data_IF_445312158234
#
_entry.id   IF_445312158234
#
_cell.length_a   1.000
_cell.length_b   1.000
_cell.length_c   1.000
_cell.angle_alpha   90.00
_cell.angle_beta   90.00
_cell.angle_gamma   90.00
#
_symmetry.space_group_name_H-M   'P 1'
#
loop_
_entity.id
_entity.type
_entity.pdbx_description
1 polymer ?
#
# COMPACT_ATOMS: atom_id res chain seq x y z
N UNK A 1 4.46 -15.04 11.75
CA UNK A 1 3.03 -13.69 11.75
C UNK A 1 2.81 -13.39 10.42
N UNK A 2 3.06 -13.79 9.32
CA UNK A 2 3.95 -12.90 8.15
C UNK A 2 2.77 -13.77 7.10
N UNK A 3 1.86 -14.49 7.10
CA UNK A 3 1.18 -15.60 6.49
C UNK A 3 -0.33 -14.48 5.86
N UNK A 4 -0.32 -13.13 6.18
CA UNK A 4 -1.89 -12.50 5.69
C UNK A 4 -1.07 -11.83 4.64
N UNK A 5 0.08 -11.80 3.79
CA UNK A 5 0.23 -11.05 2.57
C UNK A 5 1.48 -11.75 2.04
N UNK A 6 1.05 -11.26 0.80
CA UNK A 6 1.99 -11.69 -0.88
C UNK A 6 2.63 -10.55 -0.91
N UNK A 7 4.45 -10.49 -0.84
CA UNK A 7 5.33 -9.25 -1.37
C UNK A 7 5.47 -9.45 -2.60
N UNK A 8 5.71 -10.59 -3.52
CA UNK A 8 6.33 -10.73 -4.52
C UNK A 8 5.96 -11.79 -5.78
N UNK A 9 6.00 -12.07 -6.43
CA UNK A 9 5.53 -13.45 -7.10
C UNK A 9 6.73 -13.92 -7.89
N UNK A 10 7.82 -14.26 -7.46
CA UNK A 10 9.43 -14.60 -7.76
C UNK A 10 9.31 -15.86 -7.44
N UNK A 11 9.20 -16.97 -8.72
CA UNK A 11 9.58 -18.14 -8.16
C UNK A 11 7.98 -18.79 -8.07
N UNK A 12 6.86 -18.47 -7.51
CA UNK A 12 5.82 -18.95 -6.65
C UNK A 12 5.00 -19.90 -8.36
N UNK A 13 4.04 -20.83 -8.04
CA UNK A 13 3.28 -21.32 -9.13
C UNK A 13 1.78 -20.84 -8.44
N UNK A 14 1.09 -19.78 -9.53
CA UNK A 14 -0.28 -18.96 -9.51
C UNK A 14 -1.05 -19.73 -10.28
N UNK A 15 -2.34 -19.47 -9.82
CA UNK A 15 -3.68 -19.96 -10.61
C UNK A 15 -4.44 -18.57 -10.64
N UNK A 16 -5.42 -17.92 -11.88
CA UNK A 16 -6.21 -17.50 -12.26
C UNK A 16 -7.51 -17.88 -11.86
N UNK A 17 -8.22 -17.65 -11.09
CA UNK A 17 -9.46 -17.79 -11.15
C UNK A 17 -10.71 -16.49 -11.60
N UNK A 18 -11.93 -16.63 -12.19
CA UNK A 18 -12.72 -15.50 -12.78
C UNK A 18 -12.15 -14.99 -13.77
N UNK A 19 -12.31 -13.41 -14.22
CA UNK A 19 -12.29 -12.03 -14.93
C UNK A 19 -11.35 -11.17 -14.32
N UNK A 20 -10.59 -10.83 -14.66
CA UNK A 20 -10.34 -9.52 -14.16
C UNK A 20 -10.34 -8.33 -15.59
N UNK A 21 -11.46 -7.53 -14.80
CA UNK A 21 -11.79 -6.19 -16.08
C UNK A 21 -10.54 -5.45 -16.50
N UNK A 22 -10.56 -5.35 -17.71
CA UNK A 22 -9.93 -4.50 -18.76
C UNK A 22 -8.60 -5.24 -19.01
N UNK A 23 -8.49 -6.53 -18.47
CA UNK A 23 -7.66 -7.95 -18.94
C UNK A 23 -7.75 -8.89 -19.49
N UNK A 24 -7.53 -9.60 -20.22
CA UNK A 24 -7.51 -10.67 -20.91
C UNK A 24 -6.50 -11.99 -20.48
N UNK A 25 -6.96 -12.91 -20.39
CA UNK A 25 -6.29 -13.94 -19.28
C UNK A 25 -4.81 -14.35 -19.96
N UNK A 26 -4.17 -14.00 -21.08
CA UNK A 26 -2.86 -14.16 -21.81
C UNK A 26 -1.90 -12.97 -21.71
N UNK A 27 -2.72 -12.34 -21.22
CA UNK A 27 -2.26 -10.48 -20.70
C UNK A 27 -1.92 -10.59 -19.48
N UNK A 28 -2.77 -11.21 -18.32
CA UNK A 28 -2.00 -11.30 -16.90
C UNK A 28 -1.27 -12.53 -16.51
N UNK A 29 -1.34 -13.56 -17.73
CA UNK A 29 0.16 -14.50 -17.61
C UNK A 29 1.34 -13.54 -18.22
N UNK A 30 1.29 -13.28 -19.20
CA UNK A 30 2.29 -12.00 -19.27
C UNK A 30 2.77 -11.34 -18.25
N UNK A 31 1.84 -10.69 -17.64
CA UNK A 31 2.57 -9.62 -16.54
C UNK A 31 2.94 -11.04 -15.07
N UNK A 32 2.38 -11.92 -14.88
CA UNK A 32 2.91 -12.98 -14.05
C UNK A 32 4.12 -12.88 -14.41
N UNK A 33 4.14 -13.68 -15.48
CA UNK A 33 5.49 -14.41 -15.60
C UNK A 33 6.64 -13.40 -15.49
N UNK A 34 6.70 -11.62 -16.26
CA UNK A 34 7.52 -11.12 -15.82
C UNK A 34 7.86 -10.50 -14.28
N UNK A 35 6.89 -10.51 -13.89
CA UNK A 35 6.67 -10.72 -11.87
C UNK A 35 7.57 -11.81 -11.33
N UNK A 36 7.75 -13.25 -12.32
CA UNK A 36 8.93 -14.14 -11.63
C UNK A 36 8.17 -15.40 -11.06
N UNK A 37 6.59 -15.47 -11.87
CA UNK A 37 5.80 -16.51 -11.38
C UNK A 37 5.70 -17.41 -12.63
N UNK A 38 4.79 -18.40 -12.33
CA UNK A 38 4.64 -19.55 -13.33
C UNK A 38 3.26 -19.57 -12.99
N UNK A 39 2.33 -19.11 -14.22
CA UNK A 39 0.81 -20.10 -14.18
C UNK A 39 0.71 -21.11 -14.77
N UNK A 40 -0.08 -21.47 -13.60
CA UNK A 40 -0.64 -22.83 -14.05
C UNK A 40 -2.46 -22.90 -14.08
N UNK A 41 -2.88 -23.40 -15.16
CA UNK A 41 -4.21 -23.92 -15.68
C UNK A 41 -4.99 -24.28 -14.34
N UNK A 42 -4.80 -24.83 -13.53
CA UNK A 42 -5.12 -25.55 -12.28
C UNK A 42 -4.25 -25.64 -11.25
N UNK A 43 -5.12 -25.52 -9.86
CA UNK A 43 -4.88 -26.01 -8.68
C UNK A 43 -4.31 -26.97 -8.36
N UNK A 44 -3.18 -27.20 -8.05
CA UNK A 44 -2.30 -28.36 -7.96
C UNK A 44 -1.48 -28.04 -6.57
N UNK A 45 -0.46 -29.59 -6.02
CA UNK A 45 0.07 -29.36 -4.89
C UNK A 45 1.24 -28.44 -4.45
N UNK A 46 1.94 -27.82 -5.66
CA UNK A 46 2.88 -26.97 -5.37
C UNK A 46 2.39 -25.33 -5.88
N UNK A 47 0.89 -25.04 -5.83
CA UNK A 47 0.14 -23.51 -6.41
C UNK A 47 0.36 -22.97 -4.90
N UNK A 48 1.75 -21.90 -5.14
CA UNK A 48 1.63 -20.96 -4.23
C UNK A 48 0.15 -20.05 -3.45
N UNK A 49 -0.31 -19.88 -5.09
CA UNK A 49 -1.29 -18.43 -4.58
C UNK A 49 -2.46 -18.65 -6.09
N UNK A 50 -3.91 -18.21 -5.28
CA UNK A 50 -4.78 -18.41 -6.02
C UNK A 50 -5.00 -16.78 -6.30
N UNK A 51 -5.17 -16.31 -7.49
CA UNK A 51 -5.92 -14.80 -7.79
C UNK A 51 -6.98 -14.89 -8.27
N UNK A 52 -7.80 -14.50 -7.37
CA UNK A 52 -9.24 -14.56 -7.56
C UNK A 52 -9.95 -12.84 -8.18
N UNK A 53 -10.52 -13.40 -9.65
CA UNK A 53 -11.30 -12.56 -9.85
C UNK A 53 -12.85 -12.42 -10.14
N UNK A 54 -14.03 -12.28 -10.71
CA UNK A 54 -15.30 -11.48 -10.63
C UNK A 54 -15.78 -12.72 -11.57
N UNK A 55 -16.55 -13.44 -11.08
CA UNK A 55 -17.69 -14.40 -12.31
C UNK A 55 -18.68 -14.01 -12.35
N UNK A 56 -19.67 -13.90 -12.90
CA UNK A 56 -21.08 -14.13 -12.42
C UNK A 56 -21.44 -15.29 -12.68
N UNK A 57 -20.85 -16.77 -13.03
CA UNK A 57 -21.28 -17.84 -13.39
C UNK A 57 -20.80 -18.65 -11.96
N UNK A 58 -20.43 -18.47 -10.70
CA UNK A 58 -19.25 -18.87 -10.05
C UNK A 58 -20.37 -20.08 -9.89
N UNK A 59 -19.94 -21.20 -9.19
CA UNK A 59 -20.45 -22.59 -8.99
C UNK A 59 -21.19 -22.74 -7.62
N UNK A 60 -20.79 -21.99 -6.68
CA UNK A 60 -21.54 -21.64 -5.28
C UNK A 60 -21.82 -20.22 -4.96
N UNK A 61 -22.63 -19.42 -6.29
CA UNK A 61 -22.89 -18.01 -5.94
C UNK A 61 -21.79 -16.94 -5.87
N UNK A 62 -21.24 -17.28 -4.53
CA UNK A 62 -20.27 -15.92 -3.97
C UNK A 62 -18.83 -16.93 -4.90
N UNK A 63 -18.86 -17.92 -5.22
CA UNK A 63 -17.36 -18.33 -5.42
C UNK A 63 -17.35 -19.10 -6.23
N UNK A 64 -15.98 -19.64 -6.70
CA UNK A 64 -15.89 -21.15 -8.12
C UNK A 64 -15.24 -22.52 -7.26
N UNK A 65 -15.03 -23.19 -8.36
CA UNK A 65 -13.98 -24.68 -7.77
C UNK A 65 -13.36 -24.36 -6.93
N UNK A 66 -12.34 -23.44 -7.79
CA UNK A 66 -11.02 -23.15 -7.60
C UNK A 66 -10.26 -22.98 -6.06
N UNK A 67 -11.32 -21.90 -5.89
CA UNK A 67 -11.39 -21.56 -4.15
C UNK A 67 -11.97 -22.49 -3.37
N UNK A 68 -12.82 -23.18 -3.83
CA UNK A 68 -13.42 -24.45 -2.85
C UNK A 68 -12.04 -25.53 -3.08
N UNK A 69 -11.67 -25.49 -3.80
CA UNK A 69 -10.38 -26.54 -4.25
C UNK A 69 -9.06 -25.78 -2.81
N UNK A 70 -8.59 -24.87 -3.35
CA UNK A 70 -7.82 -24.03 -2.48
C UNK A 70 -8.18 -24.21 -0.97
N UNK A 71 -9.34 -23.99 -0.14
CA UNK A 71 -9.82 -24.35 0.94
C UNK A 71 -9.47 -25.79 1.85
N UNK A 72 -10.07 -26.84 0.99
CA UNK A 72 -9.97 -27.65 0.96
C UNK A 72 -7.82 -28.38 1.32
N UNK A 73 -7.17 -27.77 0.17
CA UNK A 73 -5.97 -27.88 0.40
C UNK A 73 -5.13 -27.31 1.77
N UNK A 74 -6.09 -26.36 2.01
CA UNK A 74 -5.39 -25.34 3.47
C UNK A 74 -5.57 -26.60 4.45
N UNK A 75 -6.69 -26.85 4.56
CA UNK A 75 -7.20 -27.91 5.60
C UNK A 75 -5.96 -29.40 5.81
N UNK A 76 -5.36 -29.63 4.55
CA UNK A 76 -5.02 -30.67 4.58
C UNK A 76 -3.29 -30.19 4.69
N UNK A 77 -3.12 -28.69 5.35
CA UNK A 77 -1.98 -28.56 5.46
C UNK A 77 -1.33 -27.65 4.04
N UNK A 78 -1.45 -27.63 3.01
CA UNK A 78 -1.29 -26.76 1.91
C UNK A 78 -0.97 -25.49 2.34
N UNK A 79 0.41 -24.85 2.19
CA UNK A 79 0.25 -22.78 2.58
C UNK A 79 -0.30 -22.59 0.78
N UNK A 80 -1.29 -22.70 0.34
CA UNK A 80 -1.68 -22.15 -0.50
C UNK A 80 -2.47 -20.55 -0.24
N UNK A 81 -2.23 -18.99 -0.66
CA UNK A 81 -2.79 -18.06 -0.14
C UNK A 81 -3.47 -17.21 -1.51
N UNK A 82 -4.72 -16.91 -0.90
CA UNK A 82 -5.34 -15.71 -2.20
C UNK A 82 -5.46 -14.61 -1.70
N UNK A 83 -5.22 -14.04 -3.00
CA UNK A 83 -5.44 -12.30 -3.23
C UNK A 83 -6.57 -11.95 -4.18
N UNK A 84 -7.04 -10.92 -4.45
CA UNK A 84 -7.97 -10.80 -5.29
C UNK A 84 -7.27 -9.68 -6.66
N UNK A 85 -8.62 -9.33 -7.91
CA UNK A 85 -7.89 -8.99 -8.59
C UNK A 85 -7.05 -7.72 -8.67
N UNK A 86 -7.21 -6.64 -7.84
CA UNK A 86 -7.10 -5.72 -7.01
C UNK A 86 -5.45 -5.79 -6.61
N UNK A 87 -5.50 -7.12 -6.06
CA UNK A 87 -3.98 -7.39 -5.07
C UNK A 87 -3.26 -7.68 -5.89
N UNK A 88 -3.50 -8.59 -6.96
CA UNK A 88 -2.60 -9.25 -7.87
C UNK A 88 -2.30 -8.00 -8.86
N UNK A 89 -2.68 -6.62 -9.43
CA UNK A 89 -2.37 -5.62 -9.77
C UNK A 89 -1.88 -4.52 -9.21
N UNK A 90 -1.65 -5.24 -8.00
CA UNK A 90 -0.63 -4.62 -7.23
C UNK A 90 0.55 -4.83 -7.01
N UNK A 91 0.89 -6.17 -7.06
CA UNK A 91 1.46 -6.57 -7.21
C UNK A 91 2.55 -6.01 -7.97
N UNK A 92 1.83 -6.16 -9.78
CA UNK A 92 2.40 -5.30 -10.69
C UNK A 92 3.10 -4.61 -10.94
N UNK A 93 2.78 -3.24 -9.74
CA UNK A 93 3.20 -1.81 -9.37
C UNK A 93 4.13 -1.94 -8.14
N UNK A 94 4.89 -3.21 -7.40
CA UNK A 94 5.05 -3.64 -6.15
C UNK A 94 4.68 -2.94 -5.38
N UNK A 95 3.39 -3.68 -5.15
CA UNK A 95 2.41 -3.18 -3.79
C UNK A 95 1.95 -4.48 -3.02
N UNK A 96 2.52 -4.81 -1.88
CA UNK A 96 2.04 -6.00 -1.48
C UNK A 96 0.24 -6.57 -1.23
N UNK A 97 -0.03 -7.58 -1.71
CA UNK A 97 -1.39 -8.08 -1.76
C UNK A 97 -1.69 -8.56 -0.88
N UNK A 98 -2.94 -8.54 0.08
CA UNK A 98 -3.57 -8.86 1.44
C UNK A 98 -4.13 -10.04 1.18
N UNK A 99 -3.79 -11.25 1.84
CA UNK A 99 -5.00 -12.60 1.37
C UNK A 99 -5.90 -12.32 2.17
N UNK A 100 -6.97 -12.79 1.32
CA UNK A 100 -8.29 -13.06 1.77
C UNK A 100 -8.40 -14.55 1.83
N UNK A 101 -9.47 -14.79 3.07
CA UNK A 101 -10.03 -16.33 3.14
C UNK A 101 -10.46 -16.67 2.26
N UNK A 102 -10.43 -17.77 2.22
CA UNK A 102 -11.35 -18.88 0.80
C UNK A 102 -12.91 -18.52 1.59
N UNK A 103 -13.91 -18.45 0.53
CA UNK A 103 -15.22 -18.58 0.80
C UNK A 103 -15.59 -20.34 1.49
N UNK A 104 -16.01 -20.65 2.49
CA UNK A 104 -16.20 -21.87 3.15
C UNK A 104 -17.78 -21.71 3.22
N UNK A 105 -18.84 -22.39 2.64
CA UNK A 105 -19.15 -22.94 3.08
C UNK A 105 -20.39 -22.91 4.24
N UNK A 106 -20.57 -21.88 4.84
CA UNK A 106 -21.26 -21.91 6.48
C UNK A 106 -22.60 -22.14 6.25
N UNK A 107 -23.22 -23.33 6.85
CA UNK A 107 -24.80 -23.01 7.00
C UNK A 107 -24.97 -22.17 8.01
N UNK A 108 -25.50 -21.31 7.26
CA UNK A 108 -26.13 -19.98 7.49
C UNK A 108 -26.05 -19.81 8.80
N UNK A 109 -25.58 -18.02 8.25
CA UNK A 109 -26.30 -16.50 8.34
C UNK A 109 -25.29 -15.84 7.81
N UNK A 110 -26.42 -14.61 7.47
CA UNK A 110 -26.54 -13.67 7.05
C UNK A 110 -25.76 -12.12 8.30
N UNK A 111 -24.32 -11.54 7.43
CA UNK A 111 -24.49 -10.07 8.13
C UNK A 111 -23.32 -9.57 7.24
N UNK A 112 -23.23 -8.42 7.52
CA UNK A 112 -22.80 -7.34 6.28
C UNK A 112 -21.40 -7.04 6.03
N UNK A 113 -21.04 -6.65 5.02
CA UNK A 113 -19.81 -6.39 4.58
C UNK A 113 -19.01 -5.17 5.76
N UNK A 114 -18.65 -5.39 7.06
CA UNK A 114 -17.74 -4.62 7.73
C UNK A 114 -16.96 -3.82 6.65
N UNK A 115 -17.68 -2.78 6.89
CA UNK A 115 -17.23 -1.35 6.46
C UNK A 115 -15.49 -1.04 7.41
N UNK A 116 -14.96 -1.18 6.36
CA UNK A 116 -13.28 -1.39 7.41
C UNK A 116 -12.83 -1.88 6.04
N UNK A 117 -11.64 -0.70 5.36
CA UNK A 117 -11.06 -1.23 4.49
C UNK A 117 -9.32 -1.44 5.44
N UNK A 118 -8.28 -1.73 4.65
CA UNK A 118 -6.72 -1.73 5.54
C UNK A 118 -6.61 -0.45 5.31
N UNK A 119 -5.56 0.39 6.02
CA UNK A 119 -5.58 1.42 5.57
C UNK A 119 -4.18 1.94 5.36
N UNK A 120 -3.33 0.46 5.22
CA UNK A 120 -1.80 0.70 4.26
C UNK A 120 -1.51 -1.07 4.63
N UNK A 121 -0.79 -2.06 3.82
CA UNK A 121 0.29 -2.69 4.13
C UNK A 121 1.53 -2.33 5.01
N UNK A 122 1.83 -3.68 5.49
CA UNK A 122 3.38 -3.57 6.31
C UNK A 122 4.30 -2.67 5.28
N UNK A 123 5.15 -2.22 6.57
CA UNK A 123 5.83 -1.12 5.48
C UNK A 123 7.30 -1.52 5.09
N UNK A 124 7.71 -0.98 3.84
CA UNK A 124 9.00 -1.21 2.80
C UNK A 124 9.61 -0.13 3.20
N UNK A 125 10.67 -0.28 2.95
CA UNK A 125 11.98 0.85 2.94
C UNK A 125 11.69 1.39 1.72
N UNK A 126 11.81 3.00 1.46
CA UNK A 126 11.54 4.11 0.73
C UNK A 126 12.43 3.83 -0.17
N UNK A 127 14.00 2.96 -0.17
CA UNK A 127 14.56 2.54 -1.20
C UNK A 127 13.85 1.59 -2.37
N UNK A 128 12.48 0.91 -1.82
CA UNK A 128 11.72 0.04 -2.98
C UNK A 128 10.26 0.34 -2.75
N UNK A 129 9.88 1.44 -1.92
CA UNK A 129 8.88 2.66 -2.83
C UNK A 129 8.69 2.93 -3.83
N UNK A 130 7.79 2.94 -4.96
CA UNK A 130 8.15 3.45 -6.21
C UNK A 130 7.44 4.80 -6.06
N UNK A 131 8.02 6.29 -5.60
CA UNK A 131 7.14 7.17 -6.43
C UNK A 131 6.79 7.58 -7.58
N UNK A 132 5.49 7.83 -7.08
CA UNK A 132 4.54 8.20 -8.45
C UNK A 132 5.02 9.44 -9.20
N UNK A 133 6.29 9.48 -9.95
CA UNK A 133 6.99 10.54 -11.15
C UNK A 133 5.31 10.61 -12.02
N UNK A 134 5.09 11.34 -10.97
CA UNK A 134 4.12 12.77 -12.06
C UNK A 134 4.65 13.28 -13.34
N UNK A 135 4.91 12.28 -14.38
CA UNK A 135 5.80 13.09 -15.81
C UNK A 135 5.19 14.29 -15.72
N UNK A 136 6.34 15.10 -15.45
CA UNK A 136 5.77 16.89 -15.28
C UNK A 136 6.75 17.46 -14.96
N UNK A 137 8.10 17.39 -14.74
CA UNK A 137 9.08 18.12 -14.08
C UNK A 137 10.28 18.67 -14.96
N UNK A 138 9.91 19.68 -16.30
CA UNK A 138 11.02 19.98 -16.81
C UNK A 138 12.43 20.17 -16.22
N UNK A 139 13.33 19.49 -17.18
CA UNK A 139 15.08 19.82 -16.64
C UNK A 139 15.52 19.96 -15.26
N UNK A 140 15.71 19.29 -14.72
CA UNK A 140 16.31 19.20 -13.26
C UNK A 140 17.85 18.54 -13.54
N UNK A 141 18.50 19.32 -13.01
CA UNK A 141 20.26 18.57 -12.56
C UNK A 141 19.91 16.98 -11.91
N UNK A 142 20.56 15.85 -12.72
CA UNK A 142 20.31 14.75 -12.56
C UNK A 142 21.03 14.76 -10.68
N UNK A 143 21.75 15.17 -10.41
CA UNK A 143 22.59 14.94 -9.20
C UNK A 143 21.50 15.51 -8.15
N UNK A 144 20.79 16.72 -8.21
CA UNK A 144 19.80 17.73 -7.24
C UNK A 144 18.50 16.44 -7.24
N UNK A 145 18.20 15.66 -8.29
CA UNK A 145 16.85 14.59 -8.51
C UNK A 145 17.64 13.80 -7.61
N UNK A 146 18.21 12.71 -7.96
CA UNK A 146 19.10 11.76 -7.36
C UNK A 146 19.62 12.01 -5.76
N UNK A 147 19.89 12.76 -5.07
CA UNK A 147 19.98 13.54 -3.87
C UNK A 147 18.99 14.18 -3.17
N UNK A 148 17.70 14.65 -4.08
CA UNK A 148 16.16 14.34 -3.56
C UNK A 148 15.92 13.01 -3.10
N UNK A 149 15.82 12.30 -4.26
CA UNK A 149 15.59 10.81 -4.44
C UNK A 149 16.14 10.06 -2.47
N UNK A 150 17.38 10.20 -2.85
CA UNK A 150 18.31 10.00 -1.29
C UNK A 150 17.85 10.06 0.10
N UNK A 151 17.68 11.48 -0.18
CA UNK A 151 16.85 12.19 1.32
C UNK A 151 15.52 11.74 1.36
N UNK A 152 14.66 11.99 0.91
CA UNK A 152 13.73 11.62 1.10
C UNK A 152 13.78 9.79 1.14
N UNK A 153 14.02 8.70 0.72
CA UNK A 153 14.00 7.16 1.31
C UNK A 153 14.42 7.76 2.28
N UNK A 154 16.11 7.87 2.62
CA UNK A 154 16.23 8.26 4.25
C UNK A 154 15.30 8.63 5.40
N UNK A 155 14.53 9.61 4.87
CA UNK A 155 13.82 10.17 5.77
C UNK A 155 12.60 9.01 6.02
N UNK A 156 12.20 8.78 5.27
CA UNK A 156 10.96 7.88 5.29
C UNK A 156 11.88 6.63 5.99
N UNK A 157 12.88 5.94 6.13
CA UNK A 157 13.06 4.89 6.55
C UNK A 157 13.60 5.42 8.27
N UNK A 158 14.15 6.71 8.65
CA UNK A 158 14.26 7.42 9.62
C UNK A 158 12.91 7.94 10.44
N UNK A 159 11.84 7.60 9.61
CA UNK A 159 10.28 8.28 10.81
C UNK A 159 9.95 6.79 10.94
N UNK A 160 9.96 5.56 10.21
CA UNK A 160 9.51 4.37 10.17
C UNK A 160 10.19 3.53 11.18
N UNK A 161 11.69 4.11 11.76
CA UNK A 161 12.41 3.33 12.48
C UNK A 161 11.64 4.17 13.77
N UNK A 162 11.74 5.29 13.39
CA UNK A 162 11.15 6.28 14.96
C UNK A 162 9.90 5.56 15.51
N UNK A 163 8.74 5.13 14.66
CA UNK A 163 7.67 4.79 14.69
C UNK A 163 7.88 3.63 15.48
N UNK A 164 8.62 2.55 15.10
CA UNK A 164 8.52 1.54 15.53
C UNK A 164 9.42 1.49 17.12
N UNK A 165 10.05 2.28 17.30
CA UNK A 165 10.77 2.49 19.08
C UNK A 165 9.65 3.00 19.63
N UNK A 166 8.54 3.64 19.33
CA UNK A 166 7.29 4.09 20.16
C UNK A 166 6.04 2.98 20.15
N UNK A 167 6.27 1.75 19.61
CA UNK A 167 5.65 0.86 19.26
C UNK A 167 4.21 1.18 18.36
N UNK A 168 4.57 2.25 17.45
CA UNK A 168 3.53 2.54 16.37
C UNK A 168 3.56 1.05 15.34
N UNK A 169 3.15 0.73 14.36
CA UNK A 169 3.20 -0.40 13.11
C UNK A 169 3.66 0.72 12.04
N UNK A 170 4.59 0.85 11.64
CA UNK A 170 4.31 1.57 9.81
C UNK A 170 3.81 1.01 9.09
N UNK A 171 3.59 1.48 7.83
CA UNK A 171 2.49 0.99 6.99
C UNK A 171 3.06 1.74 5.61
N UNK A 172 3.28 0.92 4.46
CA UNK A 172 3.14 1.12 3.12
C UNK A 172 1.99 1.49 2.65
N UNK A 173 1.97 2.54 0.96
CA UNK A 173 0.36 2.39 0.83
C UNK A 173 0.11 1.59 0.06
N UNK A 174 -0.93 0.98 -0.01
CA UNK A 174 -1.68 -0.01 -0.98
C UNK A 174 -2.32 -0.45 -1.62
N UNK A 175 -2.62 0.98 -2.13
CA UNK A 175 -3.34 1.43 -3.41
C UNK A 175 -2.62 2.82 -4.41
N UNK A 176 -2.79 2.25 -5.70
CA UNK A 176 -1.73 3.69 -6.25
C UNK A 176 -3.00 5.01 -6.54
N UNK A 177 -4.42 4.77 -6.08
CA UNK A 177 -5.35 5.85 -5.96
C UNK A 177 -4.76 6.73 -4.81
N UNK A 178 -4.28 6.55 -3.65
CA UNK A 178 -3.81 6.41 -2.37
C UNK A 178 -2.30 6.48 -1.85
N UNK A 179 -1.36 6.76 -3.08
CA UNK A 179 -0.17 6.55 -2.64
C UNK A 179 0.56 7.36 -1.66
N UNK A 180 0.30 7.63 -0.40
CA UNK A 180 0.83 7.87 0.83
C UNK A 180 1.93 7.57 0.51
N UNK A 181 3.37 8.02 1.29
CA UNK A 181 4.71 7.72 1.84
C UNK A 181 4.55 6.85 2.93
N UNK A 182 3.78 7.45 3.96
CA UNK A 182 3.85 6.55 5.42
C UNK A 182 2.52 6.33 6.37
N UNK A 183 2.59 5.57 6.60
CA UNK A 183 0.82 5.48 7.58
C UNK A 183 1.48 4.83 8.51
N UNK A 184 0.34 5.06 9.90
CA UNK A 184 0.73 4.21 10.78
C UNK A 184 -0.91 3.96 11.54
N UNK A 185 -0.57 2.74 12.05
CA UNK A 185 -1.82 2.66 13.25
C UNK A 185 -0.90 3.13 14.99
N UNK A 186 -1.19 3.79 15.75
CA UNK A 186 -1.06 3.76 17.04
C UNK A 186 -1.47 3.17 18.06
N UNK A 187 -1.11 2.92 19.17
CA UNK A 187 -1.18 1.90 20.01
C UNK A 187 -3.24 1.93 20.20
N UNK A 188 -3.90 2.59 20.29
CA UNK A 188 -5.20 3.44 20.46
C UNK A 188 -5.66 2.68 19.42
N UNK A 189 -5.32 2.64 18.44
CA UNK A 189 -5.94 2.10 17.03
C UNK A 189 -6.40 3.35 16.26
N UNK A 190 -5.73 4.62 16.70
CA UNK A 190 -5.68 5.75 15.86
C UNK A 190 -5.20 5.45 14.49
N UNK A 191 -5.59 6.39 13.26
CA UNK A 191 -5.14 6.14 11.69
C UNK A 191 -4.29 7.40 11.86
N UNK A 192 -3.19 7.20 11.28
CA UNK A 192 -1.89 8.56 10.66
C UNK A 192 -1.46 8.19 9.63
N UNK A 193 -1.69 9.24 9.03
CA UNK A 193 -1.12 9.34 7.11
C UNK A 193 0.23 10.46 7.41
N UNK A 194 1.29 10.64 7.02
CA UNK A 194 2.45 10.95 6.10
C UNK A 194 2.66 11.33 4.79
N UNK A 195 3.22 12.55 4.30
CA UNK A 195 4.10 13.09 3.44
C UNK A 195 5.15 13.36 3.63
N UNK A 196 6.45 12.78 2.80
CA UNK A 196 7.52 12.83 3.35
C UNK A 196 8.10 14.05 2.12
N UNK A 197 9.29 15.14 2.30
CA UNK A 197 9.41 16.36 1.13
C UNK A 197 10.74 16.16 1.80
N UNK A 198 11.67 16.11 0.71
CA UNK A 198 13.25 16.45 0.92
C UNK A 198 13.08 17.98 0.40
N UNK A 199 14.01 19.17 1.06
CA UNK A 199 13.95 20.12 0.75
C UNK A 199 15.50 20.42 0.47
N UNK A 200 15.49 21.85 -0.46
CA UNK A 200 16.53 22.96 -0.46
C UNK A 200 15.85 24.42 -0.39
N UNK A 201 16.99 25.09 -0.32
CA UNK A 201 16.85 26.41 -0.36
C UNK A 201 15.74 26.98 -1.49
N UNK A 202 16.19 26.30 -2.91
CA UNK A 202 15.34 26.65 -4.04
C UNK A 202 13.87 25.62 -4.14
N UNK A 203 13.86 24.42 -3.34
CA UNK A 203 12.40 24.20 -3.75
C UNK A 203 11.59 23.99 -2.44
N UNK A 204 11.74 24.87 -1.37
CA UNK A 204 11.20 24.95 -0.08
C UNK A 204 9.69 25.67 -0.68
N UNK A 205 8.92 26.56 -1.10
CA UNK A 205 7.69 27.07 -1.49
C UNK A 205 7.34 25.66 -1.72
N UNK A 206 7.60 25.27 -3.07
CA UNK A 206 7.35 24.39 -4.05
C UNK A 206 6.62 23.04 -3.37
N UNK A 207 8.02 22.38 -2.75
CA UNK A 207 7.25 20.81 -2.16
C UNK A 207 6.75 21.25 -0.81
N UNK A 208 6.89 22.36 -0.06
CA UNK A 208 5.77 22.37 1.25
C UNK A 208 4.50 22.61 0.80
N UNK A 209 3.50 23.11 -0.61
CA UNK A 209 2.63 23.30 -1.13
C UNK A 209 2.68 22.44 -1.91
N UNK A 210 3.30 21.87 -2.51
CA UNK A 210 2.81 20.27 -3.13
C UNK A 210 2.79 19.41 -2.08
N UNK A 211 3.29 19.20 -0.77
CA UNK A 211 3.20 18.01 -0.17
C UNK A 211 1.76 18.17 1.30
N UNK A 212 1.59 19.56 1.27
CA UNK A 212 0.48 20.15 2.27
C UNK A 212 -1.07 19.16 1.13
N UNK A 213 -0.78 20.01 -0.52
CA UNK A 213 -2.26 19.21 -1.16
C UNK A 213 -2.06 17.72 -0.92
N UNK A 214 -1.17 17.33 -1.06
CA UNK A 214 -1.27 15.53 -0.82
C UNK A 214 -1.55 14.83 -0.26
N UNK A 215 -1.36 15.48 1.16
CA UNK A 215 -1.75 14.97 2.84
C UNK A 215 -3.02 15.17 2.65
N UNK A 216 -3.64 16.46 2.03
CA UNK A 216 -4.94 17.12 2.37
C UNK A 216 -5.98 15.76 1.52
N UNK A 217 -5.19 15.47 0.08
CA UNK A 217 -6.08 14.47 -0.89
C UNK A 217 -6.17 13.17 0.22
N UNK A 218 -5.17 13.07 0.56
CA UNK A 218 -5.06 11.58 0.94
C UNK A 218 -6.06 11.60 2.71
N UNK A 219 -5.78 12.37 3.05
CA UNK A 219 -6.85 12.89 4.51
C UNK A 219 -8.51 12.48 3.83
N UNK A 220 -8.63 13.42 2.46
CA UNK A 220 -10.06 13.15 2.09
C UNK A 220 -10.48 11.86 1.69
N UNK A 221 -9.53 10.99 1.07
CA UNK A 221 -9.65 9.58 0.20
C UNK A 221 -9.94 8.43 1.27
N UNK A 222 -8.77 8.58 2.20
CA UNK A 222 -9.04 7.94 3.57
C UNK A 222 -10.10 7.88 4.52
N UNK A 223 -11.26 9.37 4.51
CA UNK A 223 -12.24 9.48 5.17
C UNK A 223 -13.24 9.28 4.17
N UNK A 224 -13.60 8.75 3.17
CA UNK A 224 -13.92 8.17 2.58
C UNK A 224 -14.06 6.62 2.60
N UNK A 225 -13.13 6.24 2.56
CA UNK A 225 -12.61 4.64 3.17
C UNK A 225 -13.44 4.57 4.80
N UNK A 226 -13.52 5.49 5.52
CA UNK A 226 -14.21 4.96 6.79
C UNK A 226 -13.31 5.34 7.89
N UNK A 227 -11.83 5.67 7.77
CA UNK A 227 -10.68 6.17 7.98
C UNK A 227 -10.87 7.39 8.59
N UNK A 228 -10.89 7.91 10.33
CA UNK A 228 -9.99 9.11 10.35
C UNK A 228 -8.57 9.45 10.61
N UNK A 229 -7.87 9.74 10.07
CA UNK A 229 -6.53 9.63 9.78
C UNK A 229 -6.33 11.15 10.45
N UNK A 230 -4.60 11.01 11.33
CA UNK A 230 -4.18 12.53 11.62
C UNK A 230 -2.94 12.52 10.34
N UNK A 231 -3.07 13.53 10.30
CA UNK A 231 -2.33 14.14 8.70
C UNK A 231 -1.07 14.58 9.26
N UNK A 232 -0.13 14.71 8.56
CA UNK A 232 1.31 14.37 8.94
C UNK A 232 1.88 15.23 8.07
N UNK A 233 2.77 16.11 7.62
CA UNK A 233 3.61 17.00 6.60
C UNK A 233 5.05 16.86 7.30
N UNK A 234 5.85 15.80 6.89
CA UNK A 234 7.25 15.75 7.17
C UNK A 234 8.34 16.27 6.25
N UNK A 235 9.06 16.68 7.17
CA UNK A 235 10.31 17.79 6.03
C UNK A 235 11.62 16.98 6.22
N UNK A 236 12.44 16.77 5.60
CA UNK A 236 14.04 16.46 6.02
C UNK A 236 14.51 17.57 6.78
N UNK A 237 14.07 18.29 7.03
CA UNK A 237 14.43 19.32 7.64
C UNK A 237 14.04 21.00 7.71
N UNK A 238 14.15 21.53 8.95
CA UNK A 238 13.08 22.49 9.06
C UNK A 238 13.35 24.09 7.72
N UNK A 239 12.28 24.42 7.40
CA UNK A 239 11.99 25.33 6.15
C UNK A 239 12.37 26.50 6.75
N UNK A 240 13.06 27.63 6.12
CA UNK A 240 13.74 29.18 6.36
C UNK A 240 12.49 29.72 7.06
N UNK A 241 10.93 29.52 6.40
CA UNK A 241 9.48 30.18 6.84
C UNK A 241 9.04 29.23 7.84
N UNK A 242 9.74 28.41 8.37
CA UNK A 242 9.05 27.24 9.72
C UNK A 242 8.13 27.70 10.59
N UNK A 243 7.83 29.54 11.20
CA UNK A 243 6.47 30.09 12.00
C UNK A 243 5.51 29.78 10.57
N UNK A 244 5.76 30.38 9.21
CA UNK A 244 4.54 30.33 8.87
C UNK A 244 4.30 29.12 8.33
N UNK A 245 4.78 28.11 7.95
CA UNK A 245 4.59 26.68 7.54
C UNK A 245 4.23 26.38 8.45
N UNK A 246 4.10 26.15 9.96
CA UNK A 246 3.32 25.56 10.96
C UNK A 246 2.25 26.46 11.21
N UNK A 247 2.00 27.74 11.13
CA UNK A 247 0.77 27.99 11.24
C UNK A 247 0.06 27.91 10.41
N UNK A 248 0.12 27.78 8.27
CA UNK A 248 -0.73 27.32 7.83
C UNK A 248 -0.70 25.61 8.12
N UNK A 249 0.29 24.52 7.84
CA UNK A 249 -0.90 23.31 8.97
C UNK A 249 -1.48 23.10 9.90
N UNK A 250 -1.24 23.53 11.07
CA UNK A 250 -2.05 23.53 12.24
C UNK A 250 -3.38 24.19 11.52
N UNK A 251 -3.35 25.12 10.88
CA UNK A 251 -5.01 25.61 10.40
C UNK A 251 -5.53 24.74 9.53
N UNK A 252 -4.88 23.60 8.75
CA UNK A 252 -5.69 22.70 8.17
C UNK A 252 -5.52 21.50 8.96
N UNK A 253 -5.35 21.38 10.10
CA UNK A 253 -5.27 20.24 10.53
C UNK A 253 -4.46 19.36 10.45
N UNK A 254 -3.49 19.52 9.77
CA UNK A 254 -1.89 19.05 9.63
C UNK A 254 -1.01 19.33 10.35
N UNK A 255 -0.18 17.89 11.24
CA UNK A 255 0.59 18.72 11.95
C UNK A 255 2.18 18.16 11.22
N UNK A 256 2.78 19.26 11.21
CA UNK A 256 4.22 19.52 10.52
C UNK A 256 5.48 19.09 11.41
N UNK A 257 6.27 18.16 10.85
CA UNK A 257 7.35 17.59 11.50
C UNK A 257 8.73 17.48 10.91
N UNK A 258 9.67 17.81 11.54
CA UNK A 258 11.19 17.50 11.03
C UNK A 258 11.79 16.81 11.25
N UNK A 259 12.95 15.96 10.58
CA UNK A 259 13.69 15.11 10.75
C UNK A 259 14.95 16.02 11.40
N UNK A 260 15.74 14.97 12.46
CA UNK A 260 15.52 13.96 12.32
C UNK A 260 14.63 13.38 13.53
N UNK A 261 14.31 14.38 14.72
CA UNK A 261 13.56 14.33 15.61
C UNK A 261 12.28 13.98 15.93
N UNK A 262 11.74 14.05 14.57
CA UNK A 262 10.47 13.66 14.90
C UNK A 262 8.97 14.45 15.87
N UNK A 263 9.46 15.26 16.18
CA UNK A 263 8.75 15.81 17.67
C UNK A 263 7.65 16.14 17.08
N UNK A 264 6.60 16.14 17.59
CA UNK A 264 4.42 15.79 17.72
C UNK A 264 4.41 13.95 16.97
N UNK A 265 5.34 13.29 16.51
CA UNK A 265 4.42 12.31 15.88
C UNK A 265 4.31 11.17 17.59
N UNK A 266 2.74 10.64 17.43
CA UNK A 266 2.24 9.75 18.42
C UNK A 266 1.61 8.79 17.71
#
# INVERSE_FOLDING_TARGET
>A
MLDDWVFDLQGKEIVFTGKIDDYIRPELVSIANRLGATVKPDVGNNTDLLVRGVSTQWKYGNYGTREAQVARMQRTGHRIVIVDAAGFLGLRSCFPAPTIQPHIPKITARQPASQGGVLGAPYRSGQFANPVQLLGEFSRDPDAVDRGLRAHSATQDALAQHLKSIGCMPLSPFDSDCNFDLAWNSQDDSSSVAEIKSLTLANEISQVRHGLGQVLDYGHRLRSRGFSPRLYLVLEKRPLKSFHWSGLCTSQGVTLVFAPNFESVT
#
